data_IF_346643603653
#
_entry.id   IF_346643603653
#
_cell.length_a   1.000
_cell.length_b   1.000
_cell.length_c   1.000
_cell.angle_alpha   90.00
_cell.angle_beta   90.00
_cell.angle_gamma   90.00
#
_symmetry.space_group_name_H-M   'P 1'
#
loop_
_entity.id
_entity.type
_entity.pdbx_description
1 polymer ?
#
# COMPACT_ATOMS: atom_id res chain seq x y z
N UNK A 1 -20.90 20.18 69.16
CA UNK A 1 -20.87 21.19 68.06
C UNK A 1 -19.64 20.46 67.42
N UNK A 2 -19.32 20.80 66.26
CA UNK A 2 -20.02 20.99 64.99
C UNK A 2 -19.89 19.88 64.02
N UNK A 3 -21.29 19.12 63.18
CA UNK A 3 -21.25 18.39 62.24
C UNK A 3 -21.29 18.95 60.96
N UNK A 4 -19.87 19.66 60.57
CA UNK A 4 -20.33 20.44 59.50
C UNK A 4 -20.70 19.37 58.31
N UNK A 5 -21.99 18.85 57.85
CA UNK A 5 -22.93 18.38 57.23
C UNK A 5 -22.29 19.36 55.57
N UNK A 6 -21.32 18.89 55.22
CA UNK A 6 -20.84 19.60 53.57
C UNK A 6 -21.95 18.85 52.74
N UNK A 7 -23.06 19.59 52.52
CA UNK A 7 -23.85 19.15 51.84
C UNK A 7 -23.37 18.99 50.14
N UNK A 8 -22.59 17.92 50.07
CA UNK A 8 -22.50 17.62 48.50
C UNK A 8 -23.47 18.78 47.51
N UNK A 9 -22.54 19.44 46.32
CA UNK A 9 -23.49 20.32 45.22
C UNK A 9 -24.54 18.75 44.77
N UNK A 10 -25.44 18.63 44.22
CA UNK A 10 -26.59 18.20 43.57
C UNK A 10 -25.82 18.24 42.01
N UNK A 11 -25.49 17.09 41.47
CA UNK A 11 -24.93 16.45 40.36
C UNK A 11 -25.28 15.76 39.16
N UNK A 12 -24.70 15.69 37.98
CA UNK A 12 -25.66 14.76 37.26
C UNK A 12 -24.14 14.38 36.34
N UNK A 13 -23.65 13.32 36.09
CA UNK A 13 -22.87 12.59 35.24
C UNK A 13 -23.03 12.51 33.67
N UNK A 14 -22.49 13.29 33.02
CA UNK A 14 -22.79 13.06 31.53
C UNK A 14 -21.44 12.56 30.73
N UNK A 15 -21.20 11.55 30.50
CA UNK A 15 -20.15 10.68 29.82
C UNK A 15 -18.35 10.94 31.40
N UNK A 16 -17.59 11.74 30.43
CA UNK A 16 -16.62 12.15 31.76
C UNK A 16 -17.00 13.45 32.21
N UNK A 17 -17.59 13.79 32.21
CA UNK A 17 -18.24 15.60 32.54
C UNK A 17 -19.10 15.40 33.66
N UNK A 18 -18.76 16.02 35.10
CA UNK A 18 -19.92 16.73 36.33
C UNK A 18 -20.48 17.40 35.66
N UNK A 19 -21.75 17.89 35.52
CA UNK A 19 -22.55 19.06 35.44
C UNK A 19 -23.18 19.17 36.98
N UNK A 20 -23.34 20.27 37.40
CA UNK A 20 -23.92 21.05 38.63
C UNK A 20 -24.88 21.87 37.84
N UNK A 21 -26.08 22.52 39.20
CA UNK A 21 -26.93 23.80 38.61
C UNK A 21 -27.68 23.36 37.59
N UNK A 22 -27.85 24.26 36.90
CA UNK A 22 -29.00 24.24 35.95
C UNK A 22 -28.66 24.13 34.28
N UNK A 23 -27.72 23.38 34.50
CA UNK A 23 -26.50 22.68 33.67
C UNK A 23 -27.16 21.07 33.66
N UNK A 24 -27.80 20.62 35.03
CA UNK A 24 -28.00 19.31 35.14
C UNK A 24 -29.66 18.82 34.76
N UNK A 25 -30.04 20.24 34.29
CA UNK A 25 -31.73 19.76 33.99
C UNK A 25 -31.55 19.32 32.76
N UNK A 26 -30.78 18.63 31.70
CA UNK A 26 -30.83 17.86 30.26
C UNK A 26 -31.29 16.54 31.15
N UNK A 27 -32.33 16.45 29.79
CA UNK A 27 -32.94 15.05 30.02
C UNK A 27 -32.90 13.95 29.11
N UNK A 28 -31.98 14.11 28.44
CA UNK A 28 -31.03 12.65 28.02
C UNK A 28 -29.94 12.48 28.14
N UNK A 29 -29.50 11.31 27.69
CA UNK A 29 -28.04 11.02 28.08
C UNK A 29 -27.25 11.17 26.56
N UNK A 30 -25.66 11.63 26.72
CA UNK A 30 -24.82 11.81 25.55
C UNK A 30 -25.51 10.11 24.75
N UNK A 31 -25.31 9.21 25.19
CA UNK A 31 -25.44 7.68 24.53
C UNK A 31 -27.30 7.67 24.43
N UNK A 32 -28.36 8.48 25.01
CA UNK A 32 -29.25 8.34 24.49
C UNK A 32 -29.75 8.79 22.89
N UNK A 33 -28.93 10.31 23.00
CA UNK A 33 -28.67 10.41 21.50
C UNK A 33 -28.39 9.97 20.68
N UNK A 34 -26.87 9.64 21.06
CA UNK A 34 -26.64 8.51 19.88
C UNK A 34 -27.27 7.25 19.32
N UNK A 35 -27.92 6.78 20.20
CA UNK A 35 -28.64 5.35 20.20
C UNK A 35 -29.82 5.57 19.66
N UNK A 36 -30.51 5.99 19.98
CA UNK A 36 -32.24 6.83 19.71
C UNK A 36 -32.19 7.75 18.61
N UNK A 37 -31.17 8.59 17.97
CA UNK A 37 -31.56 8.61 16.96
C UNK A 37 -31.01 8.53 15.64
N UNK A 38 -31.45 8.39 14.52
CA UNK A 38 -31.35 8.63 13.17
C UNK A 38 -31.24 9.92 12.42
N UNK A 39 -30.30 10.61 12.62
CA UNK A 39 -30.46 12.46 12.36
C UNK A 39 -30.15 12.35 10.65
N UNK A 40 -30.28 13.66 9.85
CA UNK A 40 -29.94 13.46 8.39
C UNK A 40 -28.48 12.39 7.94
N UNK A 41 -28.52 12.07 7.22
CA UNK A 41 -26.94 10.86 6.50
C UNK A 41 -26.51 11.84 5.94
N UNK A 42 -26.80 13.14 5.37
CA UNK A 42 -26.28 13.59 4.03
C UNK A 42 -24.51 14.07 4.70
N UNK A 43 -24.08 14.46 5.20
CA UNK A 43 -23.21 14.57 5.80
C UNK A 43 -21.91 13.19 5.36
N UNK A 44 -22.69 12.16 5.26
CA UNK A 44 -21.51 11.19 4.91
C UNK A 44 -21.06 10.86 3.60
N UNK A 45 -21.36 11.91 2.96
CA UNK A 45 -21.13 12.00 1.54
C UNK A 45 -20.10 13.73 1.58
N UNK A 46 -20.07 14.70 2.66
CA UNK A 46 -19.32 15.54 2.88
C UNK A 46 -18.08 15.42 2.78
N UNK A 47 -17.05 16.30 2.36
CA UNK A 47 -15.49 15.82 2.89
C UNK A 47 -15.02 16.13 4.01
N UNK A 48 -15.65 16.67 4.91
CA UNK A 48 -14.96 16.64 6.63
C UNK A 48 -15.67 14.70 6.90
N UNK A 49 -16.41 13.99 6.11
CA UNK A 49 -16.32 12.97 6.68
C UNK A 49 -15.53 11.87 5.47
N UNK A 50 -15.16 12.33 4.74
CA UNK A 50 -14.43 11.58 3.59
C UNK A 50 -12.77 11.95 4.37
N UNK A 51 -12.62 12.76 4.89
CA UNK A 51 -10.91 13.01 5.69
C UNK A 51 -11.01 11.74 6.78
N UNK A 52 -12.14 11.89 7.90
CA UNK A 52 -12.58 10.57 8.46
C UNK A 52 -11.92 9.16 7.82
N UNK A 53 -12.72 8.86 7.05
CA UNK A 53 -12.49 7.83 6.23
C UNK A 53 -11.20 7.20 5.67
N UNK A 54 -10.54 8.69 5.01
CA UNK A 54 -9.34 8.42 4.43
C UNK A 54 -8.45 8.31 5.30
N UNK A 55 -8.58 9.37 7.05
CA UNK A 55 -7.26 9.00 7.77
C UNK A 55 -7.59 7.22 7.92
N UNK A 56 -8.96 6.38 8.46
CA UNK A 56 -9.31 5.22 8.93
C UNK A 56 -8.43 4.23 8.12
N UNK A 57 -8.26 4.56 6.59
CA UNK A 57 -7.81 4.01 5.60
C UNK A 57 -5.89 3.90 6.15
N UNK A 58 -5.64 4.94 5.78
CA UNK A 58 -4.32 4.79 7.11
C UNK A 58 -3.92 4.36 8.15
N UNK A 59 -4.81 4.37 8.88
CA UNK A 59 -4.70 3.41 10.26
C UNK A 59 -4.85 2.26 9.90
N UNK A 60 -5.57 1.72 9.69
CA UNK A 60 -5.76 0.34 8.83
C UNK A 60 -4.36 0.16 8.00
N UNK A 61 -4.06 0.38 7.23
CA UNK A 61 -3.39 -0.20 6.61
C UNK A 61 -2.04 0.06 7.27
N UNK A 62 -1.63 1.22 7.98
CA UNK A 62 -0.74 0.88 8.99
C UNK A 62 -0.38 -0.07 10.45
N UNK A 63 -1.82 -0.33 10.90
CA UNK A 63 -1.71 -1.29 11.94
C UNK A 63 -1.62 -2.51 11.12
N UNK A 64 -1.93 -2.73 9.87
CA UNK A 64 -1.81 -4.47 9.66
C UNK A 64 -0.73 -4.67 8.89
N UNK A 65 0.12 -3.86 8.57
CA UNK A 65 1.04 -3.95 8.04
C UNK A 65 2.41 -3.56 8.50
N UNK A 66 2.34 -3.04 9.79
CA UNK A 66 3.41 -3.14 10.70
C UNK A 66 4.57 -3.97 11.05
N UNK A 67 4.33 -5.31 11.24
CA UNK A 67 4.87 -6.56 11.41
C UNK A 67 5.27 -6.89 10.10
N UNK A 68 5.25 -6.50 9.46
CA UNK A 68 5.68 -7.02 7.86
C UNK A 68 6.89 -7.21 7.75
N UNK A 69 7.97 -8.48 7.68
CA UNK A 69 9.10 -8.26 7.34
C UNK A 69 9.70 -7.34 5.95
N UNK A 70 11.15 -7.61 5.34
CA UNK A 70 11.13 -7.23 4.28
C UNK A 70 10.32 -7.53 3.18
N UNK A 71 10.03 -6.71 2.39
CA UNK A 71 9.40 -7.22 1.28
C UNK A 71 9.57 -5.97 -0.15
N UNK A 72 8.86 -6.47 -1.42
CA UNK A 72 9.01 -6.39 -2.38
C UNK A 72 7.67 -6.31 -3.27
N UNK A 73 7.19 -5.14 -3.56
CA UNK A 73 6.30 -4.68 -4.71
C UNK A 73 6.50 -4.84 -5.94
N UNK A 74 5.59 -6.19 -6.44
CA UNK A 74 5.60 -6.53 -7.55
C UNK A 74 3.74 -5.93 -8.27
N UNK A 75 4.19 -5.31 -9.65
CA UNK A 75 3.64 -4.85 -10.39
C UNK A 75 3.68 -5.38 -11.56
N UNK A 76 2.35 -5.97 -12.67
CA UNK A 76 2.05 -6.32 -13.79
C UNK A 76 0.61 -6.29 -14.03
N UNK A 77 0.57 -6.88 -15.66
CA UNK A 77 -0.71 -6.74 -15.93
C UNK A 77 -2.04 -7.49 -15.34
N UNK A 78 -3.14 -6.90 -14.71
CA UNK A 78 -4.45 -8.17 -14.52
C UNK A 78 -5.09 -8.62 -15.95
N UNK A 79 -4.09 -8.56 -16.52
CA UNK A 79 -4.78 -9.63 -17.44
C UNK A 79 -4.28 -10.39 -18.43
N UNK A 80 -2.82 -10.82 -17.78
CA UNK A 80 -2.29 -12.38 -18.37
C UNK A 80 -2.94 -13.09 -17.78
N UNK A 81 -2.79 -13.95 -18.76
CA UNK A 81 -3.29 -15.60 -18.67
C UNK A 81 -2.46 -16.19 -18.21
N UNK A 82 -3.00 -17.16 -17.53
CA UNK A 82 -1.96 -18.27 -16.48
C UNK A 82 -1.38 -19.13 -17.58
N UNK A 83 -1.23 -19.38 -18.65
CA UNK A 83 -0.82 -19.79 -19.75
C UNK A 83 0.66 -19.33 -20.30
N UNK A 84 0.33 -17.86 -19.85
CA UNK A 84 0.93 -16.87 -20.83
C UNK A 84 2.65 -17.27 -19.94
N UNK A 85 3.87 -16.64 -20.92
CA UNK A 85 5.05 -16.82 -20.46
C UNK A 85 5.37 -16.13 -19.35
N UNK A 86 4.56 -14.99 -19.26
CA UNK A 86 4.87 -13.58 -18.49
C UNK A 86 4.14 -14.22 -16.81
N UNK A 87 2.87 -15.11 -17.32
CA UNK A 87 2.36 -15.56 -16.13
C UNK A 87 3.87 -16.92 -15.16
N UNK A 88 4.37 -17.40 -16.31
CA UNK A 88 5.40 -18.26 -15.62
C UNK A 88 6.33 -17.14 -14.93
N UNK A 89 6.96 -16.37 -15.59
CA UNK A 89 8.08 -15.45 -15.00
C UNK A 89 7.40 -14.77 -13.92
N UNK A 90 6.13 -14.60 -13.55
CA UNK A 90 5.81 -13.57 -12.50
C UNK A 90 5.66 -15.18 -11.10
N UNK A 91 5.32 -16.22 -11.31
CA UNK A 91 5.29 -16.82 -10.42
C UNK A 91 6.67 -17.11 -10.25
N UNK A 92 7.61 -17.35 -10.81
CA UNK A 92 9.29 -17.81 -10.51
C UNK A 92 9.97 -16.48 -10.05
N UNK A 93 9.32 -15.17 -10.26
CA UNK A 93 9.73 -14.30 -9.47
C UNK A 93 9.52 -14.48 -8.00
N UNK A 94 7.74 -15.07 -7.91
CA UNK A 94 7.31 -15.20 -6.40
C UNK A 94 7.87 -15.66 -5.54
N UNK A 95 8.38 -16.96 -6.41
CA UNK A 95 9.06 -18.21 -5.52
C UNK A 95 10.87 -17.30 -5.11
N UNK A 96 11.38 -16.86 -6.42
CA UNK A 96 12.80 -16.47 -5.64
C UNK A 96 12.94 -15.56 -4.77
N UNK A 97 11.53 -14.32 -4.38
CA UNK A 97 11.74 -13.52 -3.88
C UNK A 97 11.60 -13.81 -2.39
N UNK A 98 10.92 -15.12 -2.41
CA UNK A 98 9.90 -15.89 -1.16
C UNK A 98 11.37 -15.92 -0.07
N UNK A 99 12.14 -17.40 -1.63
CA UNK A 99 13.44 -17.95 -1.13
C UNK A 99 14.81 -17.38 -0.32
N UNK A 100 14.43 -15.69 -0.89
CA UNK A 100 15.77 -14.76 -0.55
C UNK A 100 14.96 -14.38 0.64
N UNK A 101 13.57 -14.60 1.09
CA UNK A 101 13.21 -14.11 2.66
C UNK A 101 12.22 -12.81 2.23
N UNK A 102 12.26 -12.44 1.20
CA UNK A 102 11.11 -11.20 0.86
C UNK A 102 9.44 -11.88 1.21
N UNK A 103 9.08 -10.98 1.85
CA UNK A 103 7.53 -11.09 1.49
C UNK A 103 7.19 -10.40 0.21
N UNK A 104 5.91 -10.46 -0.35
CA UNK A 104 5.68 -10.17 -1.44
C UNK A 104 4.63 -9.40 -1.89
N UNK A 105 4.40 -7.78 -1.86
CA UNK A 105 2.93 -7.31 -1.71
C UNK A 105 2.95 -6.56 -3.16
N UNK A 106 1.63 -7.41 -3.40
CA UNK A 106 1.00 -6.74 -4.92
C UNK A 106 -0.13 -6.17 -4.61
N UNK A 107 -1.16 -6.10 -5.93
CA UNK A 107 -1.96 -5.17 -6.08
C UNK A 107 -3.43 -6.48 -5.65
N UNK A 108 -3.14 -7.57 -5.64
CA UNK A 108 -3.76 -8.66 -5.33
C UNK A 108 -4.73 -9.09 -6.17
N UNK A 109 -4.59 -8.53 -6.99
CA UNK A 109 -5.61 -8.86 -8.43
C UNK A 109 -5.50 -10.42 -9.14
N UNK A 110 -6.65 -10.52 -10.20
CA UNK A 110 -5.61 -11.47 -11.76
C UNK A 110 -4.21 -11.30 -12.22
N UNK A 111 -4.11 -12.15 -12.93
CA UNK A 111 -2.80 -12.26 -13.57
C UNK A 111 -1.55 -12.06 -13.27
N UNK A 112 -0.88 -10.87 -13.46
CA UNK A 112 0.81 -11.34 -12.81
C UNK A 112 0.56 -11.13 -11.43
N UNK A 113 0.25 -10.41 -10.69
CA UNK A 113 -0.19 -9.76 -9.57
C UNK A 113 -0.18 -11.57 -8.92
N UNK A 114 -1.49 -12.04 -9.22
CA UNK A 114 -1.61 -13.31 -8.65
C UNK A 114 -0.77 -14.41 -8.80
N UNK A 115 0.23 -14.09 -10.39
CA UNK A 115 1.58 -15.50 -10.52
C UNK A 115 2.40 -14.79 -9.44
N UNK A 116 2.95 -13.67 -9.22
CA UNK A 116 3.83 -13.46 -8.08
C UNK A 116 3.34 -13.77 -6.68
N UNK A 117 2.16 -13.63 -6.28
CA UNK A 117 1.39 -13.91 -5.13
C UNK A 117 1.06 -15.53 -4.88
N UNK A 118 1.19 -16.16 -6.05
CA UNK A 118 0.99 -17.66 -5.99
C UNK A 118 2.13 -18.20 -6.07
N UNK A 119 3.66 -17.63 -6.75
CA UNK A 119 4.45 -18.52 -6.56
C UNK A 119 5.55 -17.93 -5.42
N UNK A 120 4.94 -16.61 -4.42
CA UNK A 120 5.39 -16.31 -3.23
C UNK A 120 5.03 -17.26 -2.16
N UNK A 121 3.41 -17.69 -2.05
CA UNK A 121 2.76 -18.25 -0.97
C UNK A 121 2.88 -20.05 -1.16
N UNK A 122 3.06 -20.57 -2.55
CA UNK A 122 3.50 -22.01 -2.72
C UNK A 122 4.87 -22.07 -2.19
N UNK A 123 6.18 -21.30 -1.98
CA UNK A 123 7.47 -21.38 -1.64
C UNK A 123 7.44 -21.52 -0.33
N UNK A 124 6.52 -21.16 0.39
CA UNK A 124 6.02 -20.58 1.80
C UNK A 124 6.82 -19.25 2.56
N UNK A 125 6.48 -18.20 1.21
CA UNK A 125 6.76 -16.97 2.00
C UNK A 125 5.37 -16.13 2.29
N UNK A 126 5.92 -14.97 2.47
CA UNK A 126 4.52 -14.55 2.83
C UNK A 126 3.94 -13.43 1.74
N UNK A 127 2.81 -13.73 1.62
CA UNK A 127 2.02 -12.81 0.37
C UNK A 127 0.98 -11.63 0.58
N UNK A 128 1.17 -10.87 0.26
CA UNK A 128 0.35 -9.86 0.47
C UNK A 128 -0.53 -9.13 -0.75
N UNK A 129 -1.99 -8.85 -0.59
CA UNK A 129 -2.61 -8.40 -1.35
C UNK A 129 -3.01 -7.03 -0.83
N UNK A 130 -2.75 -5.88 -1.49
CA UNK A 130 -3.21 -4.99 -1.50
C UNK A 130 -4.71 -4.50 -2.55
N UNK A 131 -5.83 -4.99 -2.45
CA UNK A 131 -6.90 -4.54 -3.60
C UNK A 131 -7.33 -2.95 -3.63
N UNK A 132 -7.64 -2.26 -4.41
CA UNK A 132 -8.77 -1.08 -4.68
C UNK A 132 -10.35 -1.76 -5.05
N UNK A 133 -11.16 -0.66 -4.76
CA UNK A 133 -12.31 -1.06 -4.77
C UNK A 133 -12.39 -0.65 -6.05
N UNK A 134 -13.17 -1.42 -7.35
CA UNK A 134 -13.48 -1.08 -8.65
C UNK A 134 -14.99 -1.64 -8.74
N UNK A 135 -15.44 -0.97 -9.38
CA UNK A 135 -17.17 -1.08 -9.93
C UNK A 135 -16.68 -2.61 -10.44
N UNK A 136 -15.93 -3.01 -11.09
CA UNK A 136 -15.89 -4.70 -11.80
C UNK A 136 -15.01 -5.73 -11.92
N UNK A 137 -14.08 -5.31 -10.28
CA UNK A 137 -12.93 -6.40 -9.91
C UNK A 137 -13.72 -7.12 -9.34
N UNK A 138 -13.25 -8.77 -9.77
CA UNK A 138 -12.69 -9.39 -9.22
C UNK A 138 -11.96 -9.64 -7.45
N UNK A 139 -12.75 -9.98 -6.51
CA UNK A 139 -11.81 -9.58 -5.66
C UNK A 139 -10.09 -10.42 -5.44
N UNK A 140 -9.93 -10.03 -4.05
CA UNK A 140 -8.05 -10.57 -4.09
C UNK A 140 -8.61 -12.12 -4.61
N UNK A 141 -7.02 -12.74 -4.83
CA UNK A 141 -6.63 -14.00 -5.79
C UNK A 141 -6.35 -15.16 -4.56
N UNK A 142 -6.75 -16.36 -4.67
CA UNK A 142 -6.59 -17.60 -3.76
C UNK A 142 -4.88 -17.64 -2.96
N UNK A 143 -4.35 -16.58 -3.53
CA UNK A 143 -2.97 -16.96 -2.84
C UNK A 143 -2.51 -15.68 -2.10
N UNK A 144 -2.93 -14.94 -1.47
CA UNK A 144 -3.02 -13.68 -0.73
C UNK A 144 -2.77 -14.15 0.57
N UNK A 145 -2.30 -14.05 1.56
CA UNK A 145 -2.11 -14.52 3.33
C UNK A 145 -2.49 -13.45 3.79
N UNK A 146 -2.38 -12.00 3.12
CA UNK A 146 -2.97 -10.59 4.06
C UNK A 146 -3.30 -10.15 2.99
N UNK A 147 -4.56 -10.03 3.32
CA UNK A 147 -5.53 -8.92 2.28
C UNK A 147 -6.13 -7.54 2.77
N UNK A 148 -6.36 -6.40 1.86
CA UNK A 148 -6.51 -5.17 2.76
C UNK A 148 -7.21 -4.64 1.13
N UNK A 149 -8.30 -4.44 1.69
CA UNK A 149 -9.15 -3.63 0.35
C UNK A 149 -9.37 -2.30 0.56
N UNK A 150 -8.77 -1.18 -0.25
CA UNK A 150 -8.44 0.17 -0.38
C UNK A 150 -9.85 1.00 -0.79
N UNK A 151 -10.41 1.83 -0.56
CA UNK A 151 -11.03 2.40 -1.45
C UNK A 151 -10.23 3.76 -1.89
N UNK A 152 -9.80 4.43 -1.51
CA UNK A 152 -8.43 5.48 -1.73
C UNK A 152 -7.35 5.22 -2.74
N UNK A 153 -7.12 4.81 -3.76
CA UNK A 153 -5.87 4.55 -4.24
C UNK A 153 -4.51 5.47 -3.46
N UNK A 154 -4.66 6.71 -3.47
CA UNK A 154 -3.66 7.47 -2.98
C UNK A 154 -2.97 6.47 -1.74
N UNK A 155 -3.97 6.18 -0.53
CA UNK A 155 -3.27 5.78 0.43
C UNK A 155 -3.10 4.08 0.05
N UNK A 156 -3.48 3.55 -1.10
CA UNK A 156 -3.28 2.08 -1.52
C UNK A 156 -1.78 2.36 -1.66
N UNK A 157 -1.51 3.66 -3.02
CA UNK A 157 -0.16 3.83 -3.29
C UNK A 157 1.17 3.89 -2.22
N UNK A 158 0.46 4.78 -0.82
CA UNK A 158 1.58 5.08 -0.04
C UNK A 158 1.53 3.47 0.63
N UNK A 159 1.02 2.12 0.65
CA UNK A 159 1.39 1.34 1.68
C UNK A 159 2.52 0.58 0.48
N UNK A 160 1.92 0.81 -0.45
CA UNK A 160 3.49 -0.27 -1.49
C UNK A 160 4.49 0.48 -1.41
N UNK A 161 4.61 1.48 -0.97
CA UNK A 161 5.97 2.13 -1.51
C UNK A 161 6.66 2.06 0.15
N UNK A 162 5.61 2.11 0.98
CA UNK A 162 6.15 2.63 2.58
C UNK A 162 6.81 1.07 2.92
N UNK A 163 6.18 -0.44 2.90
CA UNK A 163 5.88 -1.58 2.89
C UNK A 163 7.21 -2.07 2.56
N UNK A 164 7.40 -1.57 1.22
CA UNK A 164 8.67 -2.45 0.48
C UNK A 164 9.79 -1.64 0.54
N UNK A 165 10.80 -2.53 -0.07
CA UNK A 165 12.11 -1.77 -0.51
C UNK A 165 12.88 -1.86 -2.04
N UNK A 166 11.65 -2.26 -2.83
CA UNK A 166 12.16 -2.79 -4.24
C UNK A 166 10.87 -2.58 -5.03
N UNK A 167 10.54 -2.18 -6.59
CA UNK A 167 9.96 -2.13 -7.40
C UNK A 167 9.86 -3.36 -8.48
N UNK A 168 9.12 -4.21 -8.39
CA UNK A 168 9.66 -5.38 -9.90
C UNK A 168 8.11 -5.23 -10.28
N UNK A 169 8.44 -4.63 -11.96
CA UNK A 169 7.49 -4.52 -12.72
C UNK A 169 7.36 -5.84 -13.91
N UNK A 170 6.53 -6.41 -13.73
CA UNK A 170 6.51 -7.38 -14.72
C UNK A 170 5.68 -6.31 -16.17
N UNK A 171 5.61 -6.79 -17.40
CA UNK A 171 4.78 -6.31 -18.23
C UNK A 171 3.12 -6.10 -17.92
N UNK A 172 3.08 -4.80 -18.01
CA UNK A 172 1.73 -4.32 -17.67
C UNK A 172 0.96 -3.02 -17.93
N UNK A 173 -0.13 -2.44 -18.03
CA UNK A 173 -0.44 -1.15 -18.23
C UNK A 173 -0.94 0.00 -17.82
N UNK A 174 -1.27 0.78 -17.70
CA UNK A 174 -1.45 1.93 -17.24
C UNK A 174 -1.45 2.10 -15.80
N UNK A 175 -2.11 0.76 -15.22
CA UNK A 175 -1.84 0.61 -13.80
C UNK A 175 -0.23 0.67 -13.07
N UNK A 176 0.48 -0.54 -14.04
CA UNK A 176 2.02 -0.24 -13.73
C UNK A 176 2.70 0.64 -14.12
N UNK A 177 2.22 1.02 -15.33
CA UNK A 177 2.66 2.44 -15.52
C UNK A 177 2.82 3.90 -14.77
N UNK A 178 1.63 3.77 -14.05
CA UNK A 178 1.63 4.62 -12.78
C UNK A 178 2.41 4.33 -11.75
N UNK A 179 2.24 3.16 -11.40
CA UNK A 179 3.08 3.23 -9.91
C UNK A 179 4.49 2.74 -10.69
N UNK A 180 5.33 2.40 -11.63
CA UNK A 180 6.88 2.83 -12.41
C UNK A 180 7.05 4.30 -11.92
N UNK A 181 6.30 5.22 -12.47
CA UNK A 181 6.79 6.85 -12.55
C UNK A 181 6.65 7.43 -11.14
N UNK A 182 5.51 7.03 -10.18
CA UNK A 182 5.43 7.22 -9.02
C UNK A 182 6.94 6.90 -8.19
N UNK A 183 6.73 5.92 -8.10
CA UNK A 183 8.71 5.41 -7.39
C UNK A 183 10.15 5.92 -8.33
N UNK A 184 9.69 6.12 -9.24
CA UNK A 184 10.85 6.75 -9.90
C UNK A 184 11.17 8.30 -9.51
N UNK A 185 9.74 9.21 -9.41
CA UNK A 185 9.60 10.34 -8.82
C UNK A 185 10.07 10.53 -7.67
N UNK A 186 9.88 9.60 -7.07
CA UNK A 186 9.94 9.46 -5.53
C UNK A 186 11.68 9.02 -4.79
N UNK A 187 12.61 8.42 -5.74
CA UNK A 187 13.24 8.26 -5.25
C UNK A 187 14.77 9.60 -6.13
N UNK A 188 14.10 9.96 -7.41
CA UNK A 188 14.50 11.31 -8.22
C UNK A 188 14.36 12.70 -6.87
N UNK A 189 13.36 12.58 -6.47
CA UNK A 189 13.15 13.73 -5.41
C UNK A 189 13.86 13.52 -4.01
N UNK A 190 14.54 12.61 -3.43
CA UNK A 190 14.94 11.69 -2.38
C UNK A 190 13.87 11.97 -1.40
N UNK A 191 12.51 11.65 -1.73
CA UNK A 191 11.59 11.01 -0.98
C UNK A 191 11.41 9.88 -0.48
N UNK A 192 12.34 8.86 -0.83
CA UNK A 192 13.14 7.31 -0.81
C UNK A 192 14.42 7.75 -1.30
N UNK A 193 15.32 7.11 -0.37
CA UNK A 193 17.17 7.25 -0.93
C UNK A 193 17.51 5.69 -1.48
N UNK A 194 17.06 4.73 -1.21
CA UNK A 194 17.77 3.62 -2.02
C UNK A 194 16.23 2.39 -2.25
N UNK A 195 16.13 2.36 -3.65
CA UNK A 195 14.91 1.94 -4.06
C UNK A 195 14.53 1.68 -5.75
N UNK A 196 15.60 0.20 -5.80
CA UNK A 196 15.25 0.35 -7.07
C UNK A 196 14.23 -0.28 -7.39
N UNK A 197 14.42 0.24 -8.86
CA UNK A 197 12.97 -0.35 -10.02
C UNK A 197 13.37 -1.22 -10.81
N UNK A 198 12.61 -2.72 -10.75
CA UNK A 198 13.44 -3.49 -11.52
C UNK A 198 12.37 -3.73 -12.66
N UNK A 199 12.40 -3.80 -14.13
CA UNK A 199 12.05 -4.06 -15.28
C UNK A 199 12.24 -5.46 -15.63
N UNK A 200 11.07 -6.57 -15.64
CA UNK A 200 11.00 -7.99 -16.00
C UNK A 200 10.59 -7.44 -17.56
N UNK A 201 11.54 -8.45 -18.60
CA UNK A 201 10.93 -8.34 -19.66
C UNK A 201 11.61 -7.41 -20.58
N UNK A 202 13.07 -7.51 -21.32
CA UNK A 202 13.19 -6.41 -22.06
C UNK A 202 12.90 -5.98 -23.42
N UNK A 203 12.11 -7.02 -24.21
CA UNK A 203 11.18 -7.19 -25.28
C UNK A 203 10.57 -5.95 -25.26
N UNK A 204 9.81 -5.97 -23.72
CA UNK A 204 8.42 -5.26 -23.73
C UNK A 204 8.57 -3.84 -22.98
N UNK A 205 9.59 -4.18 -22.42
CA UNK A 205 10.19 -2.25 -21.75
C UNK A 205 11.32 -1.89 -22.63
N UNK A 206 11.71 -2.29 -23.89
CA UNK A 206 12.72 -1.94 -24.24
C UNK A 206 12.19 -0.88 -25.17
N UNK A 207 11.08 -0.51 -25.77
CA UNK A 207 10.58 1.07 -26.68
C UNK A 207 10.36 1.68 -25.23
N UNK A 208 10.08 1.72 -23.83
CA UNK A 208 10.00 2.18 -23.18
C UNK A 208 11.76 2.76 -22.51
N UNK A 209 12.08 1.85 -22.32
CA UNK A 209 13.34 2.14 -21.88
C UNK A 209 14.21 3.33 -22.85
N UNK A 210 14.24 2.99 -24.01
CA UNK A 210 14.87 3.66 -25.04
C UNK A 210 14.16 4.94 -25.40
N UNK A 211 13.31 5.26 -25.13
CA UNK A 211 12.48 6.51 -24.89
C UNK A 211 13.04 7.00 -23.94
N UNK A 212 12.62 6.78 -22.59
CA UNK A 212 13.45 7.38 -21.28
C UNK A 212 14.89 7.99 -21.70
N UNK A 213 15.89 7.04 -21.99
CA UNK A 213 17.05 7.25 -22.49
C UNK A 213 17.72 8.37 -23.44
N UNK A 214 16.85 7.92 -24.74
CA UNK A 214 17.29 8.93 -25.91
C UNK A 214 16.57 10.24 -26.09
N UNK A 215 15.02 10.57 -25.40
CA UNK A 215 14.74 11.61 -25.54
C UNK A 215 14.10 12.13 -24.24
N UNK A 216 14.12 11.73 -23.11
CA UNK A 216 13.61 12.61 -22.13
C UNK A 216 15.21 12.49 -21.18
N UNK A 217 16.34 11.66 -21.11
CA UNK A 217 17.75 12.06 -20.79
C UNK A 217 18.15 12.99 -22.16
N UNK A 218 18.06 12.37 -22.66
CA UNK A 218 19.03 13.52 -24.06
C UNK A 218 18.10 15.20 -24.30
N UNK A 219 17.23 14.52 -23.76
CA UNK A 219 16.25 16.26 -23.88
C UNK A 219 16.59 17.25 -22.56
N UNK A 220 17.39 16.58 -21.27
CA UNK A 220 18.28 17.10 -20.18
C UNK A 220 16.63 17.11 -18.99
N UNK A 221 15.80 16.37 -19.26
CA UNK A 221 14.54 16.58 -18.55
C UNK A 221 14.67 15.22 -17.39
N UNK A 222 15.67 14.61 -16.97
CA UNK A 222 16.20 14.09 -16.52
C UNK A 222 18.04 13.48 -16.19
N UNK A 223 18.54 13.88 -14.95
CA UNK A 223 20.03 13.18 -15.24
C UNK A 223 20.21 11.90 -15.24
N UNK A 224 21.35 11.38 -15.52
CA UNK A 224 22.15 10.05 -15.80
C UNK A 224 22.02 9.43 -14.47
N UNK A 225 21.82 9.91 -13.14
CA UNK A 225 21.66 8.76 -12.30
C UNK A 225 20.21 8.58 -11.82
N UNK A 226 19.38 9.22 -12.78
CA UNK A 226 17.42 9.35 -12.37
C UNK A 226 17.51 8.02 -13.75
N UNK A 227 17.92 7.81 -14.48
CA UNK A 227 18.37 6.61 -15.47
C UNK A 227 18.59 5.15 -14.81
N UNK A 228 19.92 5.38 -14.50
CA UNK A 228 20.31 4.29 -13.30
C UNK A 228 19.84 3.68 -12.14
N UNK A 229 18.16 3.82 -12.06
CA UNK A 229 17.31 3.57 -11.02
C UNK A 229 16.73 2.41 -12.15
N UNK A 230 16.48 2.45 -13.39
CA UNK A 230 15.75 1.78 -14.11
C UNK A 230 16.96 -0.11 -14.00
N UNK A 231 16.45 -0.72 -13.36
CA UNK A 231 17.21 -1.61 -14.36
C UNK A 231 16.42 -3.00 -15.03
N UNK A 232 17.25 -2.85 -16.09
CA UNK A 232 15.94 -4.29 -16.98
C UNK A 232 16.38 -5.35 -17.58
N UNK A 233 15.90 -6.31 -17.26
CA UNK A 233 16.60 -7.57 -17.02
C UNK A 233 15.47 -8.81 -17.79
N UNK A 234 16.09 -9.95 -17.93
CA UNK A 234 15.35 -10.97 -18.50
C UNK A 234 15.57 -11.95 -17.38
N UNK A 235 16.02 -12.44 -16.37
CA UNK A 235 16.76 -12.86 -15.16
C UNK A 235 16.04 -12.70 -14.47
N UNK A 236 15.05 -13.27 -13.73
CA UNK A 236 14.73 -13.23 -12.53
C UNK A 236 15.83 -13.49 -11.28
N UNK A 237 16.97 -14.31 -11.42
CA UNK A 237 17.86 -14.21 -10.07
C UNK A 237 18.24 -13.08 -10.40
N UNK A 238 18.88 -12.21 -11.74
CA UNK A 238 19.18 -10.79 -11.60
C UNK A 238 18.57 -10.05 -10.88
N UNK A 239 17.03 -9.99 -10.91
CA UNK A 239 16.40 -8.90 -10.53
C UNK A 239 16.53 -9.45 -8.77
N UNK A 240 16.12 -10.66 -8.66
CA UNK A 240 16.26 -10.50 -7.22
C UNK A 240 17.69 -9.85 -6.28
N UNK A 241 18.81 -10.49 -7.13
CA UNK A 241 20.62 -10.30 -6.96
C UNK A 241 20.24 -8.43 -6.89
N UNK A 242 19.47 -7.33 -7.34
CA UNK A 242 19.32 -6.12 -7.80
C UNK A 242 18.57 -6.27 -6.24
N UNK A 243 17.41 -6.38 -6.24
CA UNK A 243 16.69 -5.69 -4.51
C UNK A 243 17.83 -6.68 -3.65
N UNK A 244 18.79 -7.80 -3.47
CA UNK A 244 19.16 -8.08 -2.64
C UNK A 244 20.08 -7.08 -2.47
N UNK A 245 21.06 -6.40 -2.99
CA UNK A 245 21.72 -5.46 -3.04
C UNK A 245 21.44 -4.29 -2.50
N UNK A 246 20.16 -3.37 -2.57
CA UNK A 246 19.00 -2.60 -2.66
C UNK A 246 19.26 -2.81 -0.86
N UNK A 247 18.52 -3.86 -0.80
CA UNK A 247 18.34 -4.38 0.91
C UNK A 247 19.04 -3.86 1.52
N UNK A 248 20.96 -4.92 1.70
CA UNK A 248 21.88 -4.28 2.27
C UNK A 248 22.37 -3.49 2.65
N UNK A 249 22.23 -2.29 1.59
CA UNK A 249 22.34 -1.05 1.18
C UNK A 249 21.38 -0.32 1.86
N UNK A 250 20.11 -0.70 2.17
CA UNK A 250 19.54 0.18 2.97
C UNK A 250 20.04 -0.24 4.71
N UNK A 251 20.12 -1.37 4.82
CA UNK A 251 20.74 -1.98 6.29
C UNK A 251 21.92 -1.42 6.98
N UNK A 252 22.90 -0.97 6.19
CA UNK A 252 23.88 -0.44 5.98
C UNK A 252 23.69 1.33 6.67
N UNK A 253 22.32 1.92 6.22
CA UNK A 253 22.15 2.84 6.15
C UNK A 253 21.25 2.94 7.40
N UNK A 254 20.73 2.55 7.90
CA UNK A 254 19.91 2.47 9.68
C UNK A 254 20.14 1.89 10.19
#
# INVERSE_FOLDING_TARGET
>A
MSTDGVRRPEEKQRGPVVLRRERRNEPTTTDQRLLDSRGPSDWVHTDPWRVMRIQAEFVEGFGMLAELPRAVTVFGSARTGRDHIEYAQGRALGTALAEAGFAVITGGGPGAMEAANKGCSEAGGFSVGLGIELPFEQGLNDWVDLGINFRYFFARKTMFVKYSQAFVCLPGGFGTLDELFEALTLVQTKKVTKFPVVLLGTEYWGGLYDWIANTVLGAGKIGEKDLALLHLTDDVDDAVKIVQEAWRAWEEAH
#
